data_IF_425986339841
#
_entry.id   IF_425986339841
#
_cell.length_a   1.000
_cell.length_b   1.000
_cell.length_c   1.000
_cell.angle_alpha   90.00
_cell.angle_beta   90.00
_cell.angle_gamma   90.00
#
_symmetry.space_group_name_H-M   'P 1'
#
loop_
_entity.id
_entity.type
_entity.pdbx_description
1 polymer ?
#
# COMPACT_ATOMS: atom_id res chain seq x y z
N UNK A 1 -1.47 13.30 -15.75
CA UNK A 1 -0.01 13.43 -15.40
C UNK A 1 0.36 14.31 -14.03
N UNK A 2 -0.70 15.08 -13.86
CA UNK A 2 -0.71 15.75 -12.18
C UNK A 2 -0.75 14.83 -10.84
N UNK A 3 -1.57 13.44 -11.11
CA UNK A 3 -1.67 12.54 -9.99
C UNK A 3 -0.66 11.50 -10.11
N UNK A 4 0.15 11.16 -11.62
CA UNK A 4 1.06 10.42 -11.29
C UNK A 4 2.25 11.52 -10.30
N UNK A 5 2.21 12.49 -10.27
CA UNK A 5 3.20 13.60 -9.86
C UNK A 5 3.23 13.67 -8.77
N UNK A 6 1.56 13.81 -7.77
CA UNK A 6 1.52 13.59 -6.71
C UNK A 6 2.25 12.23 -6.33
N UNK A 7 2.05 10.55 -6.93
CA UNK A 7 1.98 9.33 -6.24
C UNK A 7 3.65 9.31 -6.32
N UNK A 8 4.67 10.20 -7.37
CA UNK A 8 5.96 10.24 -7.19
C UNK A 8 6.51 11.22 -5.87
N UNK A 9 5.57 11.87 -5.28
CA UNK A 9 5.80 12.76 -4.10
C UNK A 9 5.34 12.14 -3.02
N UNK A 10 4.82 10.98 -2.97
CA UNK A 10 4.04 10.24 -1.63
C UNK A 10 5.25 10.06 -0.74
N UNK A 11 5.84 10.85 0.17
CA UNK A 11 6.37 10.13 1.26
C UNK A 11 5.78 9.08 2.24
N UNK A 12 6.23 8.19 2.31
CA UNK A 12 5.57 7.22 3.20
C UNK A 12 4.88 7.59 4.34
N UNK A 13 3.42 7.43 4.45
CA UNK A 13 2.91 8.61 5.66
C UNK A 13 3.34 8.16 7.08
N UNK A 14 3.80 8.59 7.67
CA UNK A 14 4.35 8.50 9.10
C UNK A 14 3.24 8.26 9.69
N UNK A 15 3.27 7.32 10.50
CA UNK A 15 1.88 7.11 11.85
C UNK A 15 2.16 7.66 13.45
N UNK A 16 1.66 8.80 13.43
CA UNK A 16 1.84 8.92 14.87
C UNK A 16 0.60 7.78 15.82
N UNK A 17 1.67 7.50 16.49
CA UNK A 17 1.18 5.64 17.92
C UNK A 17 1.39 6.63 18.65
N UNK A 18 0.29 6.72 19.49
CA UNK A 18 0.21 6.53 21.06
C UNK A 18 0.37 5.17 22.00
N UNK A 19 1.50 5.01 22.67
CA UNK A 19 1.63 3.93 23.20
C UNK A 19 1.85 4.13 24.70
N UNK A 20 1.23 3.24 25.18
CA UNK A 20 0.58 3.29 27.42
C UNK A 20 1.36 1.34 27.51
N UNK A 21 2.45 1.67 28.21
CA UNK A 21 3.24 1.03 28.87
C UNK A 21 2.67 0.30 30.33
N UNK A 22 1.81 -0.42 30.50
CA UNK A 22 1.54 -0.82 31.77
C UNK A 22 2.25 -1.53 32.52
N UNK A 23 3.77 -2.57 31.60
CA UNK A 23 4.21 -3.43 31.72
C UNK A 23 5.47 -2.80 32.68
N UNK A 24 5.83 -2.10 31.79
CA UNK A 24 7.08 -1.35 31.52
C UNK A 24 8.57 -2.20 31.82
N UNK A 25 8.16 -3.67 31.72
CA UNK A 25 9.20 -4.65 31.78
C UNK A 25 10.22 -4.68 30.46
N UNK A 26 11.26 -5.94 30.57
CA UNK A 26 12.09 -5.77 29.22
C UNK A 26 11.55 -6.30 27.65
N UNK A 27 10.59 -6.91 27.73
CA UNK A 27 9.81 -6.99 26.25
C UNK A 27 9.32 -6.80 25.85
N UNK A 28 8.32 -5.57 26.98
CA UNK A 28 7.40 -4.53 26.25
C UNK A 28 8.33 -3.18 25.91
N UNK A 29 9.26 -3.13 26.44
CA UNK A 29 10.02 -1.75 26.03
C UNK A 29 11.01 -2.58 24.41
N UNK A 30 11.31 -3.44 24.75
CA UNK A 30 12.00 -4.32 23.64
C UNK A 30 10.90 -4.29 21.93
N UNK A 31 9.68 -4.50 22.51
CA UNK A 31 8.44 -4.41 21.23
C UNK A 31 8.25 -2.61 20.87
N UNK A 32 8.20 -2.21 21.47
CA UNK A 32 8.58 -0.44 21.26
C UNK A 32 9.98 -0.35 20.81
N UNK A 33 10.67 -0.63 21.13
CA UNK A 33 11.88 -0.55 20.14
C UNK A 33 11.91 -1.36 18.94
N UNK A 34 11.50 -2.20 18.52
CA UNK A 34 10.75 -3.36 17.44
C UNK A 34 9.99 -2.41 16.46
N UNK A 35 8.96 -2.03 16.92
CA UNK A 35 7.96 -1.37 16.21
C UNK A 35 8.85 0.56 15.67
N UNK A 36 9.60 0.76 16.97
CA UNK A 36 10.19 2.10 15.95
C UNK A 36 11.29 1.97 15.11
N UNK A 37 12.05 0.47 14.99
CA UNK A 37 12.93 0.33 14.48
C UNK A 37 12.17 0.46 12.68
N UNK A 38 11.31 0.15 12.42
CA UNK A 38 10.63 0.05 11.05
C UNK A 38 10.32 1.42 10.47
N UNK A 39 10.85 2.65 11.30
CA UNK A 39 10.73 3.62 10.48
C UNK A 39 9.50 4.27 9.46
N UNK A 40 8.22 3.43 10.06
CA UNK A 40 6.30 3.90 9.62
C UNK A 40 5.85 4.33 10.49
N UNK A 41 6.29 4.15 11.81
CA UNK A 41 5.82 4.56 13.31
C UNK A 41 6.90 5.45 13.61
N UNK A 42 6.38 6.68 14.23
CA UNK A 42 6.37 7.58 15.30
C UNK A 42 5.51 7.69 16.51
N UNK A 43 6.55 6.44 17.36
CA UNK A 43 5.73 6.31 18.55
C UNK A 43 5.92 7.26 20.18
N UNK A 44 4.77 7.94 20.48
CA UNK A 44 4.71 8.66 21.04
C UNK A 44 3.77 8.05 22.60
N UNK A 45 5.01 8.51 23.91
CA UNK A 45 4.30 7.78 25.24
C UNK A 45 3.60 8.79 25.54
N UNK A 46 2.29 8.28 25.95
CA UNK A 46 0.86 9.01 26.19
C UNK A 46 0.54 7.99 27.78
N UNK A 47 -0.56 9.41 28.25
CA UNK A 47 -0.98 8.69 29.26
C UNK A 47 -2.71 8.30 29.12
N UNK A 48 -3.07 7.01 29.83
CA UNK A 48 -4.11 6.67 29.10
C UNK A 48 -5.55 7.62 29.45
N UNK A 49 -5.21 8.44 30.29
CA UNK A 49 -6.11 9.59 30.25
C UNK A 49 -6.34 10.68 28.85
N UNK A 50 -4.87 10.66 28.36
CA UNK A 50 -5.06 11.55 27.04
C UNK A 50 -5.42 10.66 25.87
N UNK A 51 -5.45 9.05 26.44
CA UNK A 51 -5.93 8.83 24.78
C UNK A 51 -6.81 9.35 24.05
N UNK A 52 -8.07 9.39 24.47
CA UNK A 52 -9.58 10.20 24.18
C UNK A 52 -9.50 11.40 23.33
N UNK A 53 -9.03 12.16 24.19
CA UNK A 53 -8.36 13.27 23.39
C UNK A 53 -7.30 13.03 22.28
N UNK A 54 -6.29 12.65 22.67
CA UNK A 54 -5.52 13.02 21.49
C UNK A 54 -5.84 11.92 20.14
N UNK A 55 -6.24 10.98 20.68
CA UNK A 55 -7.40 10.08 19.08
C UNK A 55 -8.14 10.93 18.45
N UNK A 56 -9.37 11.64 18.93
CA UNK A 56 -10.60 12.41 18.58
C UNK A 56 -9.68 14.04 18.71
N UNK A 57 -8.89 14.17 18.14
CA UNK A 57 -8.35 15.06 17.91
C UNK A 57 -7.28 15.03 16.97
N UNK A 58 -7.20 13.65 16.54
CA UNK A 58 -6.36 13.22 15.19
C UNK A 58 -4.90 13.45 15.68
N UNK A 59 -4.46 13.94 16.33
CA UNK A 59 -2.96 14.13 17.09
C UNK A 59 -2.22 12.59 16.75
N UNK A 60 -2.99 11.78 16.93
CA UNK A 60 -2.51 10.18 17.08
C UNK A 60 -3.33 9.41 15.88
N UNK A 61 -2.85 8.68 15.38
CA UNK A 61 -4.12 7.74 14.38
C UNK A 61 -4.02 6.38 15.48
N UNK A 62 -3.41 5.76 16.21
CA UNK A 62 -4.20 4.87 17.15
C UNK A 62 -3.35 4.56 18.35
N UNK A 63 -3.63 4.21 19.25
CA UNK A 63 -3.18 4.00 20.93
C UNK A 63 -3.19 2.27 21.59
N UNK A 64 -1.58 1.82 21.37
CA UNK A 64 -1.49 0.60 21.97
C UNK A 64 -1.44 0.65 23.33
N UNK A 65 -2.27 0.26 23.62
CA UNK A 65 -2.41 -0.53 25.64
C UNK A 65 -1.60 -1.68 25.37
N UNK A 66 -0.23 -1.68 25.89
CA UNK A 66 0.29 -2.70 26.64
C UNK A 66 -0.09 -3.21 28.05
N UNK A 67 -1.02 -4.57 28.24
CA UNK A 67 -1.25 -4.78 29.53
C UNK A 67 -0.38 -5.00 30.48
N UNK A 68 -0.53 -5.13 31.96
CA UNK A 68 -0.25 -5.28 33.41
C UNK A 68 0.55 -6.48 32.99
N UNK A 69 1.53 -7.08 33.12
CA UNK A 69 1.87 -8.47 33.06
C UNK A 69 2.48 -9.53 32.10
N UNK A 70 2.55 -8.22 30.78
CA UNK A 70 2.55 -8.73 29.54
C UNK A 70 4.00 -9.64 29.58
N UNK A 71 5.24 -8.95 30.12
CA UNK A 71 5.67 -10.38 29.93
C UNK A 71 5.81 -11.47 30.76
N UNK A 72 5.33 -11.53 31.56
CA UNK A 72 5.64 -12.76 32.70
C UNK A 72 4.22 -14.03 31.75
N UNK A 73 3.02 -13.10 31.30
CA UNK A 73 1.85 -13.62 30.11
C UNK A 73 2.89 -14.73 29.57
N UNK A 74 4.04 -13.79 28.53
CA UNK A 74 4.79 -14.29 27.34
C UNK A 74 5.09 -15.73 27.84
N UNK A 75 5.73 -15.59 29.12
CA UNK A 75 6.82 -16.41 29.71
C UNK A 75 5.43 -17.79 30.22
N UNK A 76 4.62 -17.34 30.48
CA UNK A 76 3.86 -18.72 31.03
C UNK A 76 3.29 -19.27 29.52
N UNK A 77 3.72 -19.08 28.43
CA UNK A 77 3.06 -19.46 27.31
C UNK A 77 1.23 -18.80 27.25
N UNK A 78 0.72 -18.10 27.47
CA UNK A 78 -0.35 -17.32 27.87
C UNK A 78 -0.44 -15.66 27.77
N UNK A 79 -0.21 -15.50 26.56
CA UNK A 79 0.42 -14.22 26.04
C UNK A 79 -1.12 -13.39 26.26
N UNK A 80 -1.14 -12.29 27.30
CA UNK A 80 -2.12 -10.98 27.06
C UNK A 80 -2.34 -10.47 25.68
N UNK A 81 -3.53 -10.22 25.08
CA UNK A 81 -3.81 -9.34 24.14
C UNK A 81 -3.61 -7.93 24.46
N UNK A 82 -2.79 -7.25 23.44
CA UNK A 82 -2.52 -5.83 23.27
C UNK A 82 -4.19 -5.39 22.66
N UNK A 83 -4.26 -4.22 23.30
CA UNK A 83 -5.44 -3.76 22.92
C UNK A 83 -4.98 -2.33 21.97
N UNK A 84 -5.42 -2.23 20.74
CA UNK A 84 -5.51 -1.24 19.97
C UNK A 84 -6.86 -0.18 19.78
N UNK A 85 -6.52 1.04 20.28
CA UNK A 85 -7.67 1.80 19.69
C UNK A 85 -7.49 2.76 19.16
N UNK A 86 -8.67 3.19 17.91
CA UNK A 86 -8.64 3.96 16.71
C UNK A 86 -9.67 4.41 16.44
N UNK A 87 -9.70 5.62 15.83
CA UNK A 87 -11.03 6.25 15.38
C UNK A 87 -10.97 6.07 13.87
N UNK A 88 -10.11 5.45 13.43
CA UNK A 88 -9.78 5.09 11.81
C UNK A 88 -10.73 3.85 11.83
N UNK A 89 -11.42 3.28 10.67
CA UNK A 89 -12.21 2.35 10.54
C UNK A 89 -10.53 0.77 10.03
N UNK A 90 -11.38 0.01 10.47
CA UNK A 90 -10.48 -1.64 10.72
C UNK A 90 -9.32 -1.70 9.44
N UNK A 91 -9.02 -0.89 8.30
CA UNK A 91 -8.35 -1.60 7.27
C UNK A 91 -7.10 -0.91 7.58
N UNK A 92 -6.36 0.08 8.42
CA UNK A 92 -5.86 0.70 8.77
C UNK A 92 -4.72 0.10 10.16
N UNK A 93 -5.73 -0.72 10.79
CA UNK A 93 -5.22 -1.33 11.60
C UNK A 93 -5.00 -2.40 11.78
N UNK A 94 -5.14 -3.22 10.79
CA UNK A 94 -4.50 -4.61 10.25
C UNK A 94 -3.14 -4.40 10.47
N UNK A 95 -2.46 -3.67 9.49
CA UNK A 95 -0.66 -4.11 9.71
C UNK A 95 0.08 -3.65 11.13
N UNK A 96 -0.35 -2.44 11.98
CA UNK A 96 0.07 -2.64 13.21
C UNK A 96 -0.18 -4.08 14.15
N UNK A 97 -1.73 -4.14 13.88
CA UNK A 97 -2.19 -5.55 14.78
C UNK A 97 -1.04 -6.72 14.25
N UNK A 98 -0.83 -6.90 12.95
CA UNK A 98 -0.19 -7.80 12.28
C UNK A 98 1.35 -8.02 12.64
N UNK A 99 1.90 -7.10 13.31
CA UNK A 99 3.59 -6.35 13.72
C UNK A 99 3.17 -6.95 15.05
N UNK A 100 2.67 -6.55 15.60
CA UNK A 100 2.59 -7.00 17.22
C UNK A 100 2.24 -8.35 17.38
N UNK A 101 1.62 -9.24 16.35
CA UNK A 101 1.21 -10.71 16.45
C UNK A 101 2.37 -11.27 16.35
N UNK A 102 2.99 -11.05 15.08
CA UNK A 102 4.25 -11.44 14.78
C UNK A 102 5.32 -11.42 15.84
N UNK A 103 5.43 -10.61 16.58
CA UNK A 103 6.23 -10.40 17.45
C UNK A 103 6.18 -11.19 18.70
N UNK A 104 5.05 -11.06 19.10
CA UNK A 104 4.23 -11.87 20.32
C UNK A 104 4.24 -13.79 19.86
N UNK A 105 4.12 -13.82 18.56
CA UNK A 105 4.32 -15.58 17.92
C UNK A 105 5.79 -15.67 18.00
N UNK A 106 6.30 -14.85 17.86
CA UNK A 106 7.64 -15.34 18.01
C UNK A 106 8.62 -15.16 19.57
N UNK A 107 7.28 -14.65 20.21
CA UNK A 107 8.05 -14.82 21.63
C UNK A 107 7.38 -15.97 22.42
N UNK A 108 6.31 -15.94 21.82
CA UNK A 108 5.47 -17.33 22.42
C UNK A 108 6.09 -18.61 21.90
N UNK A 109 6.76 -19.38 21.03
CA UNK A 109 7.66 -20.41 20.10
C UNK A 109 8.61 -20.05 21.00
N UNK A 110 9.05 -19.11 21.36
CA UNK A 110 11.15 -18.98 22.55
C UNK A 110 10.09 -19.87 24.04
N UNK A 111 9.00 -19.04 24.44
CA UNK A 111 8.55 -19.81 25.69
C UNK A 111 8.15 -21.37 25.46
N UNK A 112 7.51 -21.43 24.59
CA UNK A 112 7.45 -22.86 24.51
C UNK A 112 8.43 -24.20 24.57
N UNK A 113 9.90 -23.56 24.69
CA UNK A 113 10.84 -23.96 24.09
C UNK A 113 11.49 -24.16 25.19
N UNK A 114 11.52 -22.95 25.94
CA UNK A 114 12.27 -22.89 27.43
C UNK A 114 11.63 -23.74 28.28
N UNK A 115 12.35 -24.02 29.27
CA UNK A 115 11.51 -24.89 30.64
C UNK A 115 11.56 -23.94 31.69
N UNK A 116 12.41 -22.80 31.75
CA UNK A 116 12.45 -22.22 32.62
C UNK A 116 12.42 -20.43 32.04
N UNK A 117 12.36 -19.51 33.23
CA UNK A 117 12.61 -17.92 32.92
C UNK A 117 13.78 -18.10 32.45
N UNK A 118 15.17 -18.55 32.93
CA UNK A 118 16.11 -18.17 32.62
C UNK A 118 16.66 -18.59 31.14
N UNK A 119 16.74 -20.07 31.15
CA UNK A 119 16.43 -20.47 29.66
C UNK A 119 15.68 -19.53 27.87
N UNK A 120 15.23 -19.07 28.65
CA UNK A 120 13.74 -18.02 28.16
C UNK A 120 14.80 -16.70 27.25
N UNK A 121 15.31 -15.94 28.53
CA UNK A 121 16.22 -14.91 28.37
C UNK A 121 17.51 -15.36 27.69
N UNK A 122 18.07 -16.41 28.31
CA UNK A 122 18.87 -16.92 27.31
C UNK A 122 18.74 -17.04 25.93
N UNK A 123 17.79 -17.79 25.60
CA UNK A 123 17.48 -18.19 24.10
C UNK A 123 16.60 -16.81 23.54
N UNK A 124 16.14 -15.72 24.58
CA UNK A 124 15.93 -14.59 24.30
C UNK A 124 16.93 -13.61 23.54
N UNK A 125 17.44 -13.50 24.46
CA UNK A 125 18.88 -12.98 23.74
C UNK A 125 19.64 -13.35 22.77
N UNK A 126 20.12 -14.42 22.41
CA UNK A 126 20.31 -15.03 21.56
C UNK A 126 19.98 -14.69 20.04
N UNK A 127 18.43 -14.48 20.23
CA UNK A 127 17.14 -14.29 19.17
C UNK A 127 17.28 -12.77 18.81
N UNK A 128 17.61 -12.00 19.83
CA UNK A 128 17.81 -10.47 19.67
C UNK A 128 19.29 -10.03 19.44
N UNK A 129 20.17 -10.48 19.65
CA UNK A 129 22.07 -10.68 18.79
C UNK A 129 21.80 -11.29 17.61
N UNK A 130 21.14 -12.41 17.55
CA UNK A 130 21.65 -13.36 16.22
C UNK A 130 20.49 -13.39 15.58
N UNK A 131 19.23 -12.37 15.42
CA UNK A 131 18.12 -12.25 14.84
C UNK A 131 18.21 -10.91 14.48
N UNK A 132 19.33 -10.09 14.27
CA UNK A 132 20.01 -9.46 13.71
C UNK A 132 20.79 -9.86 12.77
N UNK A 133 19.58 -10.97 11.81
CA UNK A 133 20.37 -10.99 10.57
C UNK A 133 20.61 -9.50 10.39
N UNK A 134 21.74 -9.30 10.22
CA UNK A 134 22.15 -8.73 9.31
C UNK A 134 21.67 -9.37 7.84
N UNK A 135 20.61 -9.32 7.67
CA UNK A 135 20.03 -8.72 6.36
C UNK A 135 21.13 -7.64 6.44
N UNK A 136 22.50 -8.02 5.27
CA UNK A 136 23.33 -7.14 4.77
C UNK A 136 22.54 -6.37 3.48
N UNK A 137 21.41 -5.60 3.77
CA UNK A 137 20.31 -5.44 2.81
C UNK A 137 21.42 -4.67 1.94
N UNK A 138 22.24 -5.27 0.34
CA UNK A 138 21.97 -4.77 -0.22
C UNK A 138 20.51 -4.55 -0.69
N UNK A 139 20.61 -2.53 -0.43
CA UNK A 139 19.81 -2.02 -0.53
C UNK A 139 19.20 -2.11 -2.14
N UNK A 140 18.93 -3.42 -2.26
CA UNK A 140 18.35 -3.50 -3.81
C UNK A 140 17.71 -2.36 -3.65
N UNK A 141 17.23 -1.46 -4.57
CA UNK A 141 16.45 -0.44 -5.44
C UNK A 141 14.56 -0.76 -4.91
N UNK A 142 14.47 -0.35 -3.97
CA UNK A 142 13.11 -0.67 -3.37
C UNK A 142 11.80 -1.10 -4.56
N UNK A 143 11.71 -1.84 -4.96
CA UNK A 143 11.27 -2.62 -5.91
C UNK A 143 9.56 -2.77 -5.64
N UNK A 144 9.43 -2.46 -3.95
CA UNK A 144 8.16 -2.39 -3.52
C UNK A 144 7.09 -1.04 -3.71
N UNK A 145 8.11 -0.32 -3.71
CA UNK A 145 7.41 1.13 -4.20
C UNK A 145 7.22 1.13 -6.39
N UNK A 146 8.45 0.38 -6.57
CA UNK A 146 8.24 0.43 -7.84
C UNK A 146 7.13 -0.19 -8.36
N UNK A 147 6.44 -1.46 -7.60
CA UNK A 147 5.80 -2.30 -7.83
C UNK A 147 4.25 -1.96 -7.48
N UNK A 148 4.28 -1.12 -6.91
CA UNK A 148 2.89 -0.62 -6.44
C UNK A 148 2.58 0.32 -7.47
N UNK A 149 3.79 1.10 -7.46
CA UNK A 149 3.86 2.61 -8.79
C UNK A 149 3.16 1.82 -9.86
N UNK A 150 3.59 0.89 -10.66
CA UNK A 150 3.26 -0.04 -11.57
C UNK A 150 2.39 -0.40 -11.79
N UNK A 151 1.56 -1.02 -10.81
CA UNK A 151 0.03 -1.25 -10.65
C UNK A 151 -0.93 -0.48 -10.38
N UNK A 152 -0.34 0.88 -10.15
CA UNK A 152 -1.59 1.91 -9.89
C UNK A 152 -1.35 2.19 -11.23
N UNK A 153 -0.44 2.81 -11.71
CA UNK A 153 -0.57 3.73 -12.99
C UNK A 153 -0.57 2.45 -14.23
N UNK A 154 -0.98 1.76 -13.70
CA UNK A 154 -1.77 0.60 -14.86
C UNK A 154 -3.43 1.28 -14.87
N UNK A 155 -3.75 0.86 -13.62
CA UNK A 155 -5.30 1.22 -13.37
C UNK A 155 -5.74 2.99 -13.73
N UNK A 156 -4.90 3.79 -13.91
CA UNK A 156 -4.86 4.90 -14.41
C UNK A 156 -4.74 5.39 -15.63
N UNK A 157 -4.02 4.35 -16.52
CA UNK A 157 -3.76 4.08 -17.71
C UNK A 157 -5.00 3.66 -18.32
N UNK A 158 -5.31 2.54 -17.80
CA UNK A 158 -6.75 2.18 -18.25
C UNK A 158 -8.39 2.89 -18.06
N UNK A 159 -8.33 3.75 -17.17
CA UNK A 159 -9.31 4.97 -17.29
C UNK A 159 -8.74 5.91 -17.84
N UNK A 160 -7.77 6.10 -18.29
CA UNK A 160 -7.76 7.14 -19.71
C UNK A 160 -7.96 6.57 -21.05
N UNK A 161 -7.70 5.64 -21.19
CA UNK A 161 -8.11 4.90 -22.74
C UNK A 161 -9.60 4.89 -22.58
N UNK A 162 -10.55 4.12 -21.42
CA UNK A 162 -12.00 4.20 -21.36
C UNK A 162 -12.37 5.76 -21.66
N UNK A 163 -11.55 6.67 -21.29
CA UNK A 163 -12.07 8.05 -20.70
C UNK A 163 -12.29 8.42 -23.09
N UNK A 164 -11.12 8.18 -23.57
CA UNK A 164 -10.79 8.59 -25.02
C UNK A 164 -11.83 7.75 -26.07
N UNK A 165 -12.23 6.35 -25.42
CA UNK A 165 -13.42 5.61 -26.22
C UNK A 165 -14.70 6.21 -26.28
N UNK A 166 -15.33 6.54 -24.81
CA UNK A 166 -16.40 7.07 -24.14
C UNK A 166 -16.54 8.76 -24.81
N UNK A 167 -15.62 9.93 -25.40
CA UNK A 167 -15.95 10.92 -25.98
C UNK A 167 -15.39 10.60 -27.27
N UNK A 168 -15.03 9.36 -27.86
CA UNK A 168 -15.09 9.23 -29.44
C UNK A 168 -16.63 8.52 -29.98
N UNK A 169 -16.48 7.52 -28.42
CA UNK A 169 -18.20 7.20 -29.03
C UNK A 169 -19.36 8.34 -28.51
N UNK A 170 -19.12 9.20 -27.89
CA UNK A 170 -19.82 10.48 -27.94
C UNK A 170 -19.75 11.52 -28.80
N UNK A 171 -19.04 11.24 -29.83
CA UNK A 171 -18.57 12.33 -31.42
C UNK A 171 -19.77 11.72 -32.36
N UNK A 172 -20.16 10.40 -32.24
CA UNK A 172 -20.98 9.87 -33.54
C UNK A 172 -22.36 9.95 -32.68
N UNK A 173 -22.90 10.25 -31.55
CA UNK A 173 -23.72 10.74 -30.81
C UNK A 173 -24.08 11.85 -31.35
N UNK A 174 -23.29 13.26 -30.61
CA UNK A 174 -23.02 14.52 -31.26
C UNK A 174 -23.72 14.77 -32.93
N UNK A 175 -23.17 13.93 -33.75
CA UNK A 175 -23.06 14.21 -35.22
C UNK A 175 -24.76 13.53 -35.67
N UNK A 176 -24.97 12.66 -34.86
CA UNK A 176 -26.63 12.46 -35.11
C UNK A 176 -27.33 13.59 -34.66
N UNK A 177 -27.26 13.82 -33.45
CA UNK A 177 -28.25 15.09 -32.99
C UNK A 177 -28.67 16.17 -33.68
N UNK A 178 -26.87 17.20 -34.30
CA UNK A 178 -26.71 17.69 -34.90
C UNK A 178 -27.04 17.55 -36.49
N UNK A 179 -27.57 16.19 -36.60
CA UNK A 179 -28.50 15.92 -38.06
C UNK A 179 -26.83 15.73 -39.07
N UNK A 180 -25.19 15.98 -38.62
CA UNK A 180 -24.49 15.79 -39.82
C UNK A 180 -24.27 14.62 -40.37
N UNK A 181 -24.56 13.78 -39.43
CA UNK A 181 -24.38 12.13 -40.05
C UNK A 181 -25.54 11.90 -41.32
N UNK A 182 -26.98 12.29 -41.06
CA UNK A 182 -27.95 11.94 -41.67
C UNK A 182 -27.52 13.19 -43.55
N UNK A 183 -26.75 14.10 -43.24
CA UNK A 183 -25.85 15.30 -44.34
C UNK A 183 -25.15 14.55 -44.95
N UNK A 184 -23.69 13.59 -44.16
CA UNK A 184 -22.75 12.61 -44.67
C UNK A 184 -23.60 10.92 -45.57
N UNK A 185 -24.56 10.66 -44.90
CA UNK A 185 -24.98 9.61 -45.76
C UNK A 185 -26.05 9.94 -47.03
N UNK A 186 -26.00 11.21 -47.53
CA UNK A 186 -26.50 11.77 -48.58
C UNK A 186 -25.69 12.17 -49.46
N UNK A 187 -24.11 12.29 -49.37
CA UNK A 187 -22.84 11.59 -50.05
C UNK A 187 -22.59 10.49 -50.54
N UNK A 188 -21.99 9.87 -51.93
CA UNK A 188 -21.79 8.71 -52.36
C UNK A 188 -21.31 7.44 -51.10
N UNK A 189 -21.16 7.83 -49.75
CA UNK A 189 -21.12 7.09 -48.85
C UNK A 189 -22.37 6.34 -47.91
N UNK A 190 -22.03 5.23 -47.70
CA UNK A 190 -22.93 3.90 -47.50
C UNK A 190 -22.81 4.14 -45.80
N UNK A 191 -23.82 4.19 -44.97
CA UNK A 191 -24.01 4.31 -43.11
C UNK A 191 -22.98 3.03 -42.26
N UNK A 192 -22.78 1.89 -43.56
CA UNK A 192 -21.49 1.11 -42.60
C UNK A 192 -20.42 1.25 -42.78
N UNK A 193 -19.98 2.39 -44.14
CA UNK A 193 -18.69 2.96 -44.30
C UNK A 193 -18.37 3.93 -43.47
N UNK A 194 -19.20 5.00 -42.88
CA UNK A 194 -18.98 5.66 -41.84
C UNK A 194 -18.72 5.09 -39.93
N UNK A 195 -19.58 4.46 -39.88
CA UNK A 195 -19.24 3.77 -39.12
C UNK A 195 -17.88 2.74 -38.75
N UNK A 196 -18.00 2.22 -40.11
CA UNK A 196 -16.14 1.21 -39.97
C UNK A 196 -15.12 2.34 -39.99
N UNK A 197 -15.54 3.57 -40.55
CA UNK A 197 -14.14 4.62 -40.92
C UNK A 197 -13.99 4.76 -39.33
N UNK A 198 -15.04 5.37 -38.69
CA UNK A 198 -15.09 5.61 -37.21
C UNK A 198 -14.60 4.99 -36.05
N UNK A 199 -14.86 3.54 -36.48
CA UNK A 199 -13.92 2.36 -35.55
C UNK A 199 -12.95 2.12 -35.94
N UNK A 200 -12.17 2.27 -37.28
CA UNK A 200 -11.04 2.39 -37.32
C UNK A 200 -9.93 3.76 -36.85
N UNK A 201 -10.40 4.91 -37.17
CA UNK A 201 -9.84 5.73 -36.53
C UNK A 201 -9.80 5.70 -35.04
N UNK A 202 -11.03 5.66 -34.50
CA UNK A 202 -11.12 4.85 -33.02
C UNK A 202 -9.97 3.84 -32.41
N UNK A 203 -9.93 3.00 -32.90
CA UNK A 203 -8.83 2.09 -32.91
C UNK A 203 -7.18 2.88 -33.18
N UNK A 204 -6.93 3.81 -34.58
CA UNK A 204 -5.79 4.56 -34.12
C UNK A 204 -5.47 5.32 -33.60
N UNK A 205 -6.27 6.14 -33.14
CA UNK A 205 -6.45 7.08 -31.43
C UNK A 205 -5.67 6.20 -30.47
N UNK A 206 -6.23 5.13 -30.16
CA UNK A 206 -6.14 3.86 -29.07
C UNK A 206 -4.50 3.65 -29.28
N UNK A 207 -4.41 3.08 -30.47
CA UNK A 207 -2.99 2.72 -31.22
C UNK A 207 -1.89 3.89 -30.18
N UNK A 208 -2.24 4.90 -30.80
CA UNK A 208 -1.41 5.91 -30.83
C UNK A 208 -1.16 6.56 -29.15
N UNK A 209 -1.66 6.40 -28.76
CA UNK A 209 -1.83 6.43 -26.81
C UNK A 209 -1.59 5.16 -26.48
N UNK A 210 -1.43 4.36 -26.80
CA UNK A 210 -0.27 3.39 -25.96
C UNK A 210 1.08 3.42 -26.28
N UNK A 211 1.24 3.73 -27.74
CA UNK A 211 2.84 3.67 -28.06
C UNK A 211 3.28 5.34 -27.30
N UNK A 212 2.60 6.41 -26.91
CA UNK A 212 3.16 7.58 -25.99
C UNK A 212 3.48 6.81 -24.62
N UNK A 213 2.55 5.97 -24.47
CA UNK A 213 2.57 5.47 -22.59
C UNK A 213 4.27 4.67 -22.48
N UNK A 214 3.77 3.81 -23.74
CA UNK A 214 5.24 2.73 -23.72
C UNK A 214 6.80 3.79 -23.99
N UNK A 215 6.56 4.63 -24.60
CA UNK A 215 7.41 5.93 -24.58
C UNK A 215 8.15 6.40 -23.37
N UNK A 216 6.97 6.75 -22.63
CA UNK A 216 7.14 7.47 -21.23
C UNK A 216 7.52 6.34 -19.96
N UNK A 217 6.69 5.13 -20.33
CA UNK A 217 7.48 4.02 -19.16
C UNK A 217 8.92 3.79 -19.18
N UNK A 218 9.58 3.96 -20.47
CA UNK A 218 10.67 3.41 -20.99
C UNK A 218 12.00 4.69 -20.32
N UNK A 219 11.37 5.54 -20.93
CA UNK A 219 12.56 7.04 -20.99
C UNK A 219 12.53 7.78 -19.43
N UNK A 220 11.20 7.46 -18.73
CA UNK A 220 10.89 8.24 -17.42
C UNK A 220 11.31 7.06 -16.50
N UNK A 221 10.60 5.94 -16.91
CA UNK A 221 10.68 5.61 -15.23
C UNK A 221 11.87 4.38 -15.12
N UNK A 222 12.18 3.71 -16.60
CA UNK A 222 13.68 2.86 -16.24
C UNK A 222 13.40 1.19 -16.27
N UNK A 223 12.23 0.89 -16.62
CA UNK A 223 11.57 -0.28 -16.19
C UNK A 223 12.15 -1.33 -17.45
N UNK A 224 12.88 -2.06 -16.60
CA UNK A 224 13.32 -3.17 -17.45
C UNK A 224 12.67 -4.74 -17.69
N UNK A 225 11.37 -4.36 -17.40
CA UNK A 225 10.36 -5.33 -17.49
C UNK A 225 9.89 -5.84 -18.80
N UNK A 226 9.63 -7.04 -18.80
CA UNK A 226 9.25 -7.33 -20.65
C UNK A 226 8.02 -6.67 -21.14
N UNK A 227 8.43 -6.02 -22.30
CA UNK A 227 7.30 -4.74 -22.70
C UNK A 227 6.49 -5.68 -23.72
N UNK A 228 6.75 -6.97 -23.98
CA UNK A 228 5.75 -7.68 -24.99
C UNK A 228 4.79 -8.15 -23.80
N UNK A 229 5.15 -8.80 -22.53
CA UNK A 229 3.52 -8.39 -21.54
C UNK A 229 3.60 -7.87 -21.33
N UNK A 230 3.42 -6.38 -20.68
CA UNK A 230 2.74 -5.34 -21.18
C UNK A 230 1.89 -4.86 -22.09
N UNK A 231 2.29 -4.98 -23.60
CA UNK A 231 1.79 -4.89 -24.74
C UNK A 231 0.02 -6.19 -24.63
N UNK A 232 0.73 -7.18 -24.73
CA UNK A 232 -0.25 -8.55 -24.42
C UNK A 232 -1.28 -8.26 -23.04
N UNK A 233 -1.42 -7.82 -22.09
CA UNK A 233 -2.25 -7.60 -21.20
C UNK A 233 -2.73 -6.13 -21.18
N UNK A 234 -2.61 -5.43 -22.22
CA UNK A 234 -3.36 -4.25 -22.52
C UNK A 234 -3.89 -3.75 -23.83
N UNK A 235 -3.75 -5.17 -24.39
CA UNK A 235 -4.77 -5.43 -25.77
C UNK A 235 -5.62 -6.14 -25.46
#
# INVERSE_FOLDING_TARGET
MFLLFIQLSSKIPIYNIGVINKDNETLSKDMISYLENTKRYSLLSIEESEVKDKVTKGEISYAIIIPKDFENSIIENEPKNIEILTIKGQDITVWIKNYINMYIENLKIISEISKNNKEFYDIYKGYKFNGKLSLEGKTTEDITAKKVFTTNSMGIFIMFLMYTSINISKLIIKEKREKTYYRICVAPFSSRQYILGNMFTNLLIIGFQLFIVILILIKIIKLNTNYLNFFILMM
#
